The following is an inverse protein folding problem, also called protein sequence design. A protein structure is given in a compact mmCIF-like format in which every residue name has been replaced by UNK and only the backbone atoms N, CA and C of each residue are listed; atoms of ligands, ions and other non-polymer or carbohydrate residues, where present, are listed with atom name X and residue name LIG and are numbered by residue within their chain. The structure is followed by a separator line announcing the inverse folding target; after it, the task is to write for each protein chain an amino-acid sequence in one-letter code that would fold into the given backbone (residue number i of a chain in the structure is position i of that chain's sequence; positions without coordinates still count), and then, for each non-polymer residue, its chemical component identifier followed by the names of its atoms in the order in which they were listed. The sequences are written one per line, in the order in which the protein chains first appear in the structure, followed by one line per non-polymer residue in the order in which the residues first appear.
data_IF_740364618669
#
_entry.id   IF_740364618669
#
_cell.length_a   1.000
_cell.length_b   1.000
_cell.length_c   1.000
_cell.angle_alpha   90.00
_cell.angle_beta   90.00
_cell.angle_gamma   90.00
#
_symmetry.space_group_name_H-M   'P 1'
#
loop_
_entity.id
_entity.type
_entity.pdbx_description
1 polymer ?
#
# COMPACT_ATOMS: atom_id res chain seq x y z
N UNK A 1 -11.18 -21.02 31.22
CA UNK A 1 -10.53 -20.37 30.34
C UNK A 1 -10.82 -20.15 29.27
N UNK A 2 -11.49 -18.43 29.15
CA UNK A 2 -11.76 -17.72 27.95
C UNK A 2 -10.85 -17.23 27.28
N UNK A 3 -10.88 -17.86 25.88
CA UNK A 3 -9.81 -17.62 25.15
C UNK A 3 -10.21 -15.93 24.65
N UNK A 4 -9.09 -15.07 24.70
CA UNK A 4 -8.69 -13.50 25.02
C UNK A 4 -9.16 -13.50 23.16
N UNK A 5 -10.32 -13.24 22.82
CA UNK A 5 -10.33 -12.88 21.46
C UNK A 5 -9.09 -11.42 21.01
N UNK A 6 -8.22 -11.49 20.07
CA UNK A 6 -7.53 -10.86 19.38
C UNK A 6 -8.18 -9.97 18.70
N UNK A 7 -8.31 -8.75 19.34
CA UNK A 7 -9.04 -7.46 18.79
C UNK A 7 -7.96 -7.36 17.32
N UNK A 8 -8.26 -7.78 16.06
CA UNK A 8 -7.51 -6.99 14.86
C UNK A 8 -7.75 -5.96 14.97
N UNK A 9 -7.24 -4.90 15.34
CA UNK A 9 -7.53 -3.38 14.68
C UNK A 9 -6.91 -3.37 13.18
N UNK A 10 -7.28 -2.73 12.46
CA UNK A 10 -6.92 -2.06 11.06
C UNK A 10 -5.76 -1.19 11.45
N UNK A 11 -4.98 -1.59 10.46
CA UNK A 11 -3.36 -1.01 10.43
C UNK A 11 -3.21 0.13 10.63
N UNK A 12 -4.22 1.05 9.64
CA UNK A 12 -4.25 2.41 10.10
C UNK A 12 -4.90 2.64 11.32
N UNK A 13 -5.90 2.05 12.16
CA UNK A 13 -6.12 2.83 13.64
C UNK A 13 -4.85 2.32 14.48
N UNK A 14 -3.96 1.26 14.45
CA UNK A 14 -2.55 1.09 15.23
C UNK A 14 -1.79 2.03 15.11
N UNK A 15 -1.94 2.22 13.90
CA UNK A 15 -0.63 3.29 13.37
C UNK A 15 -1.30 4.81 14.22
N UNK A 16 -1.97 5.17 13.76
CA UNK A 16 -2.78 6.69 14.84
C UNK A 16 -2.51 6.50 15.68
N UNK A 17 -3.31 5.04 16.67
CA UNK A 17 -2.89 4.94 18.53
C UNK A 17 -1.77 4.99 18.89
N UNK A 18 -0.52 4.60 17.94
CA UNK A 18 0.76 4.35 18.60
C UNK A 18 1.40 6.23 17.85
N UNK A 19 1.14 6.89 16.94
CA UNK A 19 1.35 8.21 16.70
C UNK A 19 0.76 8.76 17.79
N UNK A 20 -0.61 8.75 18.10
CA UNK A 20 -0.76 9.69 19.67
C UNK A 20 -0.33 9.62 20.72
N UNK A 21 -0.36 8.22 21.01
CA UNK A 21 0.38 7.62 22.21
C UNK A 21 2.01 8.00 22.65
N UNK A 22 2.64 8.08 21.18
CA UNK A 22 4.01 8.64 21.70
C UNK A 22 3.86 10.51 21.47
N UNK A 23 3.14 10.93 21.06
CA UNK A 23 3.06 12.57 20.89
C UNK A 23 2.82 12.99 22.63
N UNK A 24 2.15 12.22 23.19
CA UNK A 24 1.26 12.05 24.76
C UNK A 24 2.82 11.43 25.65
N UNK A 25 3.37 10.57 25.46
CA UNK A 25 4.77 10.31 25.94
C UNK A 25 5.83 11.90 25.73
N UNK A 26 5.44 12.70 24.49
CA UNK A 26 6.73 13.31 24.51
C UNK A 26 6.06 15.13 25.16
N UNK A 27 4.53 15.00 25.20
CA UNK A 27 4.32 15.80 26.19
C UNK A 27 4.37 16.07 27.48
N UNK A 28 4.20 14.79 27.96
CA UNK A 28 4.66 14.25 29.31
C UNK A 28 6.01 14.42 29.66
N UNK A 29 7.08 14.10 28.52
CA UNK A 29 8.30 13.94 28.79
C UNK A 29 8.90 15.81 29.06
N UNK A 30 8.13 16.17 27.57
CA UNK A 30 8.18 17.76 27.71
C UNK A 30 7.84 18.75 29.17
N UNK A 31 6.81 18.19 29.68
CA UNK A 31 6.86 18.91 31.25
C UNK A 31 7.17 18.40 32.55
N UNK A 32 7.85 17.38 32.17
CA UNK A 32 8.71 16.44 33.26
C UNK A 32 9.92 17.07 32.86
N UNK A 33 10.61 16.80 32.27
CA UNK A 33 12.14 17.47 32.03
C UNK A 33 12.41 19.45 31.54
N UNK A 34 11.25 19.78 31.16
CA UNK A 34 11.67 20.96 30.96
C UNK A 34 11.70 22.07 32.04
N UNK A 35 11.24 21.62 33.36
CA UNK A 35 11.77 22.95 34.63
C UNK A 35 12.80 21.93 34.78
N UNK A 36 13.96 21.00 34.60
CA UNK A 36 15.05 21.07 35.17
C UNK A 36 15.88 21.70 34.11
N UNK A 37 15.48 21.52 33.05
CA UNK A 37 16.50 22.24 31.44
C UNK A 37 15.82 23.79 31.81
N UNK A 38 15.02 24.36 31.98
CA UNK A 38 14.42 25.70 31.85
C UNK A 38 13.77 26.58 33.15
N UNK A 39 13.97 26.64 34.31
CA UNK A 39 13.06 26.12 35.36
C UNK A 39 12.17 27.59 35.56
N UNK A 40 12.24 28.61 34.81
CA UNK A 40 11.28 29.95 34.15
C UNK A 40 10.40 29.94 32.79
N UNK A 41 10.67 28.83 32.19
CA UNK A 41 10.09 28.11 30.85
C UNK A 41 8.14 28.38 31.39
N UNK A 42 7.82 28.65 30.37
CA UNK A 42 6.39 28.87 30.17
C UNK A 42 5.74 27.21 29.54
N UNK A 43 5.29 26.33 30.46
CA UNK A 43 4.98 24.90 30.13
C UNK A 43 3.62 24.39 30.31
N UNK A 44 3.63 23.47 29.59
CA UNK A 44 2.00 22.88 29.03
C UNK A 44 1.11 22.97 29.84
N UNK A 45 0.24 23.02 30.04
CA UNK A 45 -0.89 23.40 30.81
C UNK A 45 -1.62 21.63 30.75
N UNK A 46 -1.81 21.27 31.88
CA UNK A 46 -2.02 19.99 32.30
C UNK A 46 -3.57 19.47 31.80
N UNK A 47 -4.43 20.43 32.06
CA UNK A 47 -6.06 19.86 31.94
C UNK A 47 -6.28 20.41 29.67
N UNK A 48 -5.37 20.39 28.90
CA UNK A 48 -5.73 20.88 27.85
C UNK A 48 -4.88 19.77 27.14
N UNK A 49 -4.30 18.25 27.92
CA UNK A 49 -4.35 17.65 27.63
C UNK A 49 -4.65 16.71 26.77
N UNK A 50 -5.89 16.35 27.22
CA UNK A 50 -6.98 15.52 26.74
C UNK A 50 -7.87 16.15 25.27
N UNK A 51 -7.86 17.16 25.68
CA UNK A 51 -8.14 17.64 24.04
C UNK A 51 -7.12 18.24 23.16
N UNK A 52 -5.85 17.94 23.52
CA UNK A 52 -5.01 17.89 22.72
C UNK A 52 -4.53 16.46 21.38
N UNK A 53 -4.77 15.50 22.78
CA UNK A 53 -5.10 14.07 22.21
C UNK A 53 -6.47 14.17 21.17
N UNK A 54 -6.94 13.81 22.00
CA UNK A 54 -8.56 14.45 20.54
C UNK A 54 -8.21 14.97 19.45
N UNK A 55 -7.64 15.97 19.21
CA UNK A 55 -7.31 17.09 18.02
C UNK A 55 -6.56 15.75 17.15
N UNK A 56 -5.30 15.65 17.54
CA UNK A 56 -4.60 14.41 17.15
C UNK A 56 -4.85 13.14 16.66
N UNK A 57 -6.01 12.82 17.55
CA UNK A 57 -6.30 11.46 16.88
C UNK A 57 -7.52 11.82 15.83
N UNK A 58 -7.92 13.05 15.91
CA UNK A 58 -9.19 13.22 14.85
C UNK A 58 -8.33 14.00 13.46
N UNK A 59 -7.17 14.83 13.63
CA UNK A 59 -6.17 15.46 12.11
C UNK A 59 -5.49 13.74 11.74
N UNK A 60 -4.76 13.22 12.54
CA UNK A 60 -3.89 11.96 12.21
C UNK A 60 -4.90 10.67 12.05
N UNK A 61 -6.35 10.81 12.32
CA UNK A 61 -6.84 9.57 12.41
C UNK A 61 -7.48 9.73 10.73
N UNK A 62 -7.68 11.26 10.39
CA UNK A 62 -8.66 11.45 9.07
C UNK A 62 -7.12 11.33 8.18
N UNK A 63 -6.48 11.81 8.07
CA UNK A 63 -5.43 11.57 7.39
C UNK A 63 -4.91 10.22 6.98
N UNK A 64 -4.94 9.37 8.02
CA UNK A 64 -4.77 7.92 8.13
C UNK A 64 -5.66 6.94 7.21
N UNK A 65 -6.73 7.53 7.44
CA UNK A 65 -8.09 6.81 6.68
C UNK A 65 -8.24 6.95 5.57
N UNK A 66 -8.06 8.85 4.86
CA UNK A 66 -7.76 9.20 3.46
C UNK A 66 -6.51 8.61 2.93
N UNK A 67 -5.16 8.19 3.63
CA UNK A 67 -4.44 7.36 3.21
C UNK A 67 -4.65 6.28 2.24
N UNK A 68 -5.40 5.55 3.53
CA UNK A 68 -6.17 4.02 2.97
C UNK A 68 -7.12 4.09 2.26
N UNK A 69 -7.70 4.79 1.59
CA UNK A 69 -8.44 4.81 0.75
C UNK A 69 -8.40 5.04 -0.38
N UNK A 70 -6.79 6.14 -0.37
CA UNK A 70 -6.83 6.32 -1.64
C UNK A 70 -5.64 5.16 -2.06
N UNK A 71 -5.12 4.48 -1.12
CA UNK A 71 -4.08 2.96 -1.63
C UNK A 71 -4.83 2.12 -1.86
N UNK A 72 -6.17 2.41 -1.35
CA UNK A 72 -7.30 1.11 -2.24
C UNK A 72 -7.34 0.83 -3.60
N UNK A 73 -8.21 2.25 -3.69
CA UNK A 73 -7.82 2.45 -4.97
C UNK A 73 -6.92 2.65 -6.20
N UNK A 74 -6.07 2.37 -5.60
CA UNK A 74 -4.57 2.53 -6.49
C UNK A 74 -4.02 0.78 -6.91
N UNK A 75 -4.57 0.37 -5.93
CA UNK A 75 -4.45 -0.72 -5.82
C UNK A 75 -5.10 -1.64 -6.84
N UNK A 76 -6.47 -1.10 -6.95
CA UNK A 76 -7.79 -1.78 -7.61
C UNK A 76 -7.38 -1.67 -9.32
N UNK A 77 -6.89 0.02 -9.10
CA UNK A 77 -6.18 0.01 -10.64
C UNK A 77 -5.07 -0.41 -11.16
N UNK A 78 -4.12 -0.77 -10.04
CA UNK A 78 -3.18 -1.73 -10.57
C UNK A 78 -3.07 -3.13 -11.02
N UNK A 79 -3.92 -3.88 -9.84
CA UNK A 79 -4.37 -5.12 -10.48
C UNK A 79 -4.91 -4.96 -12.22
N UNK A 80 -6.29 -4.05 -12.11
CA UNK A 80 -6.87 -4.03 -13.55
C UNK A 80 -5.94 -4.30 -14.53
N UNK A 81 -5.08 -2.97 -14.57
CA UNK A 81 -3.62 -2.76 -15.20
C UNK A 81 -2.60 -3.53 -15.56
N UNK A 82 -2.34 -4.48 -14.41
CA UNK A 82 -1.54 -5.87 -14.30
C UNK A 82 -2.46 -7.14 -14.96
N UNK A 83 -3.64 -7.23 -14.85
CA UNK A 83 -4.35 -8.05 -15.61
C UNK A 83 -4.80 -7.77 -17.47
N UNK A 84 -4.94 -6.41 -17.65
CA UNK A 84 -5.08 -6.22 -19.00
C UNK A 84 -3.33 -6.47 -19.62
N UNK A 85 -2.25 -6.61 -19.01
CA UNK A 85 -0.78 -6.65 -19.34
C UNK A 85 -0.53 -8.31 -19.42
N UNK A 86 -1.13 -8.75 -18.87
CA UNK A 86 -1.05 -10.15 -18.67
C UNK A 86 -1.74 -10.82 -19.78
N UNK A 87 -2.84 -10.46 -20.34
CA UNK A 87 -3.76 -10.55 -21.41
C UNK A 87 -2.89 -10.30 -23.35
N UNK A 88 -2.47 -8.96 -22.88
CA UNK A 88 -1.68 -8.32 -24.33
C UNK A 88 -0.39 -9.59 -24.33
N UNK A 89 0.14 -9.65 -22.91
CA UNK A 89 1.09 -10.80 -23.19
C UNK A 89 0.86 -11.65 -23.75
N UNK A 90 -0.19 -12.85 -23.29
CA UNK A 90 -0.71 -13.74 -23.64
C UNK A 90 -1.10 -13.46 -24.79
N UNK A 91 -1.56 -12.80 -25.48
CA UNK A 91 -1.93 -12.84 -27.44
C UNK A 91 -0.76 -12.84 -27.81
N UNK A 92 0.08 -12.25 -27.47
CA UNK A 92 1.60 -11.46 -27.96
C UNK A 92 1.97 -13.44 -28.18
N UNK A 93 1.98 -13.93 -27.24
CA UNK A 93 2.74 -15.32 -27.32
C UNK A 93 2.14 -16.36 -27.93
N UNK A 94 0.64 -15.69 -28.05
CA UNK A 94 -0.54 -17.04 -29.23
C UNK A 94 -0.44 -16.90 -30.74
N UNK A 95 0.15 -15.18 -30.59
CA UNK A 95 0.40 -14.58 -32.24
C UNK A 95 1.84 -15.27 -32.69
N UNK A 96 2.72 -15.07 -32.09
CA UNK A 96 4.08 -15.57 -32.30
C UNK A 96 3.86 -17.21 -32.59
N UNK A 97 3.68 -18.35 -31.86
CA UNK A 97 3.16 -19.06 -31.86
C UNK A 97 2.61 -19.31 -32.99
N UNK A 98 1.21 -18.94 -33.56
CA UNK A 98 0.65 -18.98 -34.31
C UNK A 98 1.77 -18.85 -36.16
N UNK A 99 2.11 -17.47 -35.92
CA UNK A 99 3.41 -17.06 -36.92
C UNK A 99 4.51 -18.41 -37.06
N UNK A 100 4.97 -19.01 -35.81
CA UNK A 100 5.84 -20.09 -36.15
C UNK A 100 5.30 -21.07 -36.74
N UNK A 101 3.98 -21.73 -36.57
CA UNK A 101 3.15 -22.42 -36.84
C UNK A 101 2.89 -22.39 -38.51
N UNK A 102 2.94 -21.38 -38.74
CA UNK A 102 2.20 -20.68 -40.07
C UNK A 102 3.72 -21.11 -40.88
N UNK A 103 4.76 -20.24 -40.51
CA UNK A 103 6.05 -20.30 -41.41
C UNK A 103 6.40 -21.84 -41.31
N UNK A 104 6.51 -22.87 -40.25
CA UNK A 104 6.46 -24.00 -41.11
C UNK A 104 5.77 -24.86 -41.65
N UNK A 105 4.67 -24.05 -41.86
CA UNK A 105 3.80 -24.74 -43.12
C UNK A 105 4.33 -24.39 -44.38
N UNK A 106 4.43 -22.54 -44.73
CA UNK A 106 5.07 -22.78 -45.72
C UNK A 106 6.46 -23.06 -46.22
N UNK A 107 7.24 -23.44 -45.16
CA UNK A 107 8.56 -23.91 -45.56
C UNK A 107 8.43 -25.25 -46.36
N UNK A 108 7.42 -26.16 -45.66
CA UNK A 108 6.93 -27.84 -45.79
C UNK A 108 6.29 -27.49 -47.65
N UNK A 109 5.53 -26.39 -47.42
CA UNK A 109 4.94 -26.23 -49.03
C UNK A 109 5.93 -25.95 -50.48
N UNK A 110 7.17 -25.33 -50.34
CA UNK A 110 8.11 -24.85 -50.68
C UNK A 110 9.03 -25.79 -51.18
N UNK A 111 8.97 -26.99 -49.92
CA UNK A 111 10.02 -28.19 -50.56
C UNK A 111 9.30 -29.41 -51.15
N UNK A 112 8.07 -29.20 -51.21
CA UNK A 112 7.45 -30.14 -51.89
C UNK A 112 7.45 -29.77 -53.44
N UNK A 113 7.15 -28.48 -53.39
CA UNK A 113 6.88 -27.68 -55.07
C UNK A 113 8.74 -28.31 -55.53
N UNK A 114 9.62 -27.72 -54.71
CA UNK A 114 11.35 -28.06 -55.34
C UNK A 114 11.28 -29.50 -55.58
N UNK A 115 10.94 -30.65 -54.87
CA UNK A 115 10.95 -31.87 -55.04
C UNK A 115 10.16 -32.24 -56.47
N UNK A 116 9.22 -31.89 -57.05
CA UNK A 116 8.30 -31.88 -58.22
C UNK A 116 9.09 -31.02 -59.40
N UNK A 117 9.72 -30.25 -59.30
CA UNK A 117 10.26 -29.16 -59.98
C UNK A 117 11.97 -29.77 -61.08
N UNK A 118 12.16 -30.77 -60.47
CA UNK A 118 13.35 -31.89 -61.10
C UNK A 118 12.66 -33.22 -61.06
#
# INVERSE_FOLDING_TARGET
MTKKGRFNLPQWIKNTLQVVVLMGILMAAYNFFGPTINPNGTYFAWWTFPYSMLAALLIVGAWNFLKYRMDLLRQEIKREDAEKERQRQLRQQQAAVDDVVEAQKRRARNHSKQQQSR
#
